data_IF_555411833521
#
_entry.id   IF_555411833521
#
_cell.length_a   1.000
_cell.length_b   1.000
_cell.length_c   1.000
_cell.angle_alpha   90.00
_cell.angle_beta   90.00
_cell.angle_gamma   90.00
#
_symmetry.space_group_name_H-M   'P 1'
#
loop_
_entity.id
_entity.type
_entity.pdbx_description
1 polymer ?
#
# COMPACT_ATOMS: atom_id res chain seq x y z
N UNK A 1 -27.59 -7.50 -25.03
CA UNK A 1 -26.28 -7.84 -25.56
C UNK A 1 -24.90 -7.51 -24.38
N UNK A 2 -24.05 -8.38 -23.86
CA UNK A 2 -23.23 -7.42 -23.12
C UNK A 2 -21.77 -8.36 -23.81
N UNK A 3 -21.27 -7.43 -24.29
CA UNK A 3 -19.60 -7.23 -24.44
C UNK A 3 -19.16 -7.27 -23.33
N UNK A 4 -18.46 -8.43 -22.83
CA UNK A 4 -17.37 -8.15 -21.96
C UNK A 4 -16.10 -7.86 -22.48
N UNK A 5 -15.63 -6.54 -22.21
CA UNK A 5 -14.64 -6.45 -22.83
C UNK A 5 -13.55 -7.11 -22.05
N UNK A 6 -12.93 -7.52 -22.94
CA UNK A 6 -11.33 -8.54 -22.80
C UNK A 6 -10.52 -7.50 -22.95
N UNK A 7 -10.14 -7.17 -21.54
CA UNK A 7 -9.17 -5.56 -21.98
C UNK A 7 -8.52 -5.14 -20.71
N UNK A 8 -8.31 -6.35 -19.86
CA UNK A 8 -7.12 -6.43 -18.64
C UNK A 8 -6.07 -7.28 -18.69
N UNK A 9 -5.85 -8.30 -19.64
CA UNK A 9 -4.90 -9.53 -18.98
C UNK A 9 -3.91 -9.19 -20.38
N UNK A 10 -3.95 -8.26 -21.06
CA UNK A 10 -2.57 -7.89 -21.72
C UNK A 10 -1.66 -7.12 -20.87
N UNK A 11 -2.28 -5.93 -20.31
CA UNK A 11 -1.49 -4.90 -19.66
C UNK A 11 -0.77 -5.59 -18.12
N UNK A 12 -1.39 -6.78 -17.93
CA UNK A 12 -0.35 -7.22 -16.63
C UNK A 12 0.54 -7.95 -16.90
N UNK A 13 0.69 -8.93 -18.03
CA UNK A 13 1.64 -9.41 -18.49
C UNK A 13 3.17 -8.93 -18.91
N UNK A 14 2.46 -7.20 -18.68
CA UNK A 14 3.70 -6.23 -19.29
C UNK A 14 4.73 -5.55 -17.94
N UNK A 15 3.75 -5.87 -16.84
CA UNK A 15 4.01 -5.46 -15.78
C UNK A 15 4.64 -6.53 -15.05
N UNK A 16 4.78 -7.93 -15.36
CA UNK A 16 5.73 -9.29 -14.66
C UNK A 16 6.89 -9.13 -15.54
N UNK A 17 6.96 -8.31 -16.38
CA UNK A 17 8.24 -8.27 -17.25
C UNK A 17 9.22 -7.17 -17.00
N UNK A 18 8.31 -6.32 -16.47
CA UNK A 18 9.06 -4.63 -16.48
C UNK A 18 9.70 -4.40 -15.15
N UNK A 19 8.47 -5.05 -13.94
CA UNK A 19 9.12 -5.33 -12.35
C UNK A 19 9.95 -6.65 -12.25
N UNK A 20 10.07 -7.66 -13.36
CA UNK A 20 11.26 -8.62 -13.02
C UNK A 20 12.19 -8.34 -13.74
N UNK A 21 12.75 -7.31 -14.46
CA UNK A 21 13.97 -6.88 -14.91
C UNK A 21 14.55 -6.09 -14.57
N UNK A 22 13.96 -5.10 -13.22
CA UNK A 22 14.46 -4.78 -12.35
C UNK A 22 15.01 -5.44 -11.07
N UNK A 23 14.14 -6.02 -10.98
CA UNK A 23 14.73 -7.26 -9.80
C UNK A 23 16.31 -7.96 -10.24
N UNK A 24 16.23 -8.79 -11.58
CA UNK A 24 17.06 -9.41 -11.77
C UNK A 24 18.68 -8.26 -12.01
N UNK A 25 18.83 -7.14 -11.58
CA UNK A 25 19.43 -6.38 -12.14
C UNK A 25 20.84 -6.61 -11.01
N UNK A 26 20.65 -6.82 -9.76
CA UNK A 26 21.45 -6.75 -8.82
C UNK A 26 22.17 -7.65 -8.44
N UNK A 27 21.96 -8.96 -8.99
CA UNK A 27 23.03 -10.19 -8.73
C UNK A 27 23.99 -10.47 -9.77
N UNK A 28 25.13 -9.58 -9.05
CA UNK A 28 26.06 -9.88 -10.25
C UNK A 28 27.75 -8.89 -9.95
N UNK A 29 27.85 -8.89 -8.71
CA UNK A 29 29.71 -8.49 -8.68
C UNK A 29 29.96 -9.01 -7.22
N UNK A 30 30.31 -9.87 -6.82
CA UNK A 30 31.64 -10.05 -5.41
C UNK A 30 31.52 -11.90 -5.46
N UNK A 31 32.75 -12.39 -6.15
CA UNK A 31 33.86 -12.84 -5.83
C UNK A 31 34.82 -13.10 -4.64
N UNK A 32 34.94 -14.37 -4.77
CA UNK A 32 35.63 -15.44 -3.83
C UNK A 32 37.04 -14.99 -3.97
N UNK A 33 37.94 -14.79 -3.15
CA UNK A 33 39.37 -15.64 -2.83
C UNK A 33 39.28 -16.24 -0.96
N UNK A 34 39.33 -17.20 -0.86
CA UNK A 34 41.16 -18.28 -0.27
C UNK A 34 41.35 -18.25 1.17
N UNK A 35 40.86 -18.33 2.01
CA UNK A 35 41.44 -19.87 2.75
C UNK A 35 41.70 -19.09 3.66
N UNK A 36 42.80 -20.23 5.04
CA UNK A 36 42.17 -21.86 4.95
C UNK A 36 42.27 -22.58 6.51
N UNK A 37 41.69 -23.60 6.84
CA UNK A 37 42.44 -24.47 7.81
C UNK A 37 41.90 -24.41 9.69
N UNK A 38 41.40 -25.32 10.32
CA UNK A 38 41.29 -25.28 11.41
C UNK A 38 40.70 -26.85 12.21
N UNK A 39 41.03 -27.71 12.29
CA UNK A 39 40.26 -28.53 13.07
C UNK A 39 40.28 -28.33 14.76
N UNK A 40 39.28 -28.99 15.27
CA UNK A 40 39.70 -30.05 16.70
C UNK A 40 38.10 -29.99 17.07
N UNK A 41 37.61 -31.06 17.67
CA UNK A 41 37.34 -32.34 17.83
C UNK A 41 37.27 -31.93 19.45
N UNK A 42 36.30 -32.62 20.16
CA UNK A 42 35.36 -32.62 21.82
C UNK A 42 33.88 -32.65 21.81
N UNK A 43 33.58 -33.66 21.82
CA UNK A 43 32.92 -34.66 22.67
C UNK A 43 31.20 -34.48 23.10
N UNK A 44 30.46 -34.93 23.78
CA UNK A 44 29.07 -34.60 23.82
C UNK A 44 28.60 -34.78 25.45
N UNK A 45 27.34 -34.01 25.53
CA UNK A 45 26.96 -34.49 27.04
C UNK A 45 25.25 -34.14 26.82
N UNK A 46 24.57 -35.69 27.43
CA UNK A 46 23.18 -35.72 27.14
C UNK A 46 22.95 -35.17 28.79
N UNK A 47 21.74 -34.56 28.36
CA UNK A 47 21.31 -34.55 29.59
C UNK A 47 19.59 -33.93 29.66
N UNK A 48 18.47 -35.76 29.83
CA UNK A 48 17.38 -35.73 30.01
C UNK A 48 16.99 -34.71 31.55
N UNK A 49 15.76 -33.89 30.47
CA UNK A 49 15.28 -33.39 32.01
C UNK A 49 14.07 -32.98 31.66
N UNK A 50 13.32 -34.10 32.89
CA UNK A 50 11.83 -34.22 32.79
C UNK A 50 10.78 -32.93 32.76
N UNK A 51 9.97 -32.70 32.22
CA UNK A 51 8.85 -31.41 32.20
C UNK A 51 7.45 -31.91 33.01
N UNK A 52 7.26 -31.61 34.27
CA UNK A 52 6.29 -31.68 34.35
C UNK A 52 5.58 -30.31 35.57
N UNK A 53 5.31 -29.47 34.66
CA UNK A 53 3.93 -28.50 35.55
C UNK A 53 3.32 -27.72 34.36
N UNK A 54 1.95 -28.28 34.74
CA UNK A 54 0.67 -27.51 34.29
C UNK A 54 0.33 -26.08 34.55
N UNK A 55 -0.13 -25.53 33.61
CA UNK A 55 -0.02 -23.86 33.57
C UNK A 55 -1.13 -23.47 32.62
N UNK A 56 -2.63 -23.87 32.63
CA UNK A 56 -3.40 -23.47 32.18
C UNK A 56 -3.63 -21.77 31.37
N UNK A 57 -3.99 -21.86 30.59
CA UNK A 57 -3.74 -20.20 29.90
C UNK A 57 -4.72 -20.03 30.42
N UNK A 58 -4.85 -18.56 30.39
CA UNK A 58 -6.28 -17.54 30.04
C UNK A 58 -5.88 -17.61 28.68
N UNK A 59 -7.30 -17.72 28.21
CA UNK A 59 -7.68 -17.27 27.03
C UNK A 59 -8.47 -15.76 26.68
N UNK A 60 -7.64 -14.83 26.07
CA UNK A 60 -7.57 -13.38 25.80
C UNK A 60 -7.42 -12.60 24.53
N UNK A 61 -8.36 -12.32 23.65
CA UNK A 61 -8.08 -11.47 22.82
C UNK A 61 -7.55 -11.54 21.93
N UNK A 62 -7.53 -12.27 20.69
CA UNK A 62 -7.60 -11.95 19.20
C UNK A 62 -7.98 -10.99 18.94
N UNK A 63 -7.24 -9.23 19.07
CA UNK A 63 -7.22 -8.55 18.33
C UNK A 63 -6.58 -9.12 16.94
N UNK A 64 -7.16 -8.74 16.00
CA UNK A 64 -6.74 -9.17 14.77
C UNK A 64 -5.36 -7.25 14.85
N UNK A 65 -4.59 -7.45 13.87
CA UNK A 65 -3.29 -6.95 14.27
C UNK A 65 -3.74 -5.36 13.13
N UNK A 66 -5.08 -5.45 12.42
CA UNK A 66 -5.48 -4.29 11.84
C UNK A 66 -5.91 -3.15 13.29
N UNK A 67 -7.15 -3.86 13.92
CA UNK A 67 -6.64 -3.23 15.33
C UNK A 67 -5.70 -2.82 16.20
N UNK A 68 -4.59 -3.68 16.10
CA UNK A 68 -3.33 -3.26 16.78
C UNK A 68 -2.34 -1.83 16.35
N UNK A 69 -2.70 -1.92 14.51
CA UNK A 69 -2.00 -1.11 14.06
C UNK A 69 -3.05 0.42 14.25
N UNK A 70 -4.38 0.19 14.09
CA UNK A 70 -4.65 1.99 14.33
C UNK A 70 -4.67 2.28 15.67
N UNK A 71 -4.16 1.37 16.76
CA UNK A 71 -4.03 1.94 18.21
C UNK A 71 -2.46 2.35 18.06
N UNK A 72 -1.57 2.49 17.45
CA UNK A 72 -0.80 3.13 17.15
C UNK A 72 -0.41 4.94 16.86
N UNK A 73 0.06 5.36 17.87
CA UNK A 73 0.04 7.30 17.65
C UNK A 73 0.46 6.97 16.26
N UNK A 74 -0.26 7.89 15.18
CA UNK A 74 0.42 8.58 14.17
C UNK A 74 1.51 9.32 14.57
N UNK A 75 2.41 9.41 13.52
CA UNK A 75 3.66 10.27 13.51
C UNK A 75 3.14 11.63 14.12
N UNK A 76 3.24 12.21 14.86
CA UNK A 76 2.75 13.24 15.80
C UNK A 76 3.68 14.49 14.71
N UNK A 77 2.78 15.69 14.04
CA UNK A 77 3.18 16.38 13.05
C UNK A 77 3.83 17.12 13.59
N UNK A 78 5.13 18.05 13.51
CA UNK A 78 6.24 18.59 13.96
C UNK A 78 5.29 19.86 14.29
N UNK A 79 5.18 19.74 16.03
CA UNK A 79 4.40 20.59 16.62
C UNK A 79 3.60 20.54 17.56
N UNK A 80 2.82 18.78 17.53
CA UNK A 80 2.23 18.38 19.01
C UNK A 80 2.89 17.94 19.43
N UNK A 81 3.06 18.61 20.82
CA UNK A 81 3.80 18.58 22.27
C UNK A 81 2.84 16.83 23.13
N UNK A 82 2.77 16.29 22.59
CA UNK A 82 2.76 15.27 23.20
C UNK A 82 4.26 14.33 23.93
N UNK A 83 4.47 14.68 24.79
CA UNK A 83 5.94 13.75 25.54
C UNK A 83 6.45 12.59 24.75
N UNK A 84 7.06 12.64 24.61
CA UNK A 84 7.22 10.94 24.60
C UNK A 84 7.10 10.00 25.54
N UNK A 85 6.51 8.99 26.18
CA UNK A 85 6.12 8.74 27.37
C UNK A 85 7.42 8.16 27.90
N UNK A 86 8.63 7.77 27.14
CA UNK A 86 10.21 7.29 27.51
C UNK A 86 10.62 8.77 26.60
N UNK A 87 11.88 9.00 27.77
CA UNK A 87 13.22 9.61 26.81
C UNK A 87 13.65 8.76 25.57
N UNK A 88 14.09 9.37 24.55
CA UNK A 88 15.15 8.68 23.67
C UNK A 88 16.06 7.30 24.11
N UNK A 89 17.04 7.95 24.72
CA UNK A 89 17.64 6.41 25.80
C UNK A 89 16.62 5.64 26.25
N UNK A 90 15.36 5.52 26.95
CA UNK A 90 15.10 4.55 27.35
C UNK A 90 14.57 4.07 26.05
N UNK A 91 13.94 4.20 24.68
CA UNK A 91 13.40 4.16 23.73
C UNK A 91 14.26 2.89 23.90
N UNK A 92 15.62 3.54 23.30
CA UNK A 92 16.52 2.55 22.52
C UNK A 92 16.97 1.42 23.01
N UNK A 93 17.07 1.07 24.92
CA UNK A 93 17.13 0.59 25.58
C UNK A 93 15.86 -0.70 25.60
N UNK A 94 14.67 0.21 25.39
CA UNK A 94 13.74 -1.03 25.76
C UNK A 94 13.73 -1.17 24.33
N UNK A 95 13.97 -0.50 23.59
CA UNK A 95 13.83 -1.60 21.87
C UNK A 95 14.76 -2.73 22.03
N UNK A 96 15.92 -2.52 22.55
CA UNK A 96 17.23 -3.19 22.41
C UNK A 96 16.51 -4.55 23.30
N UNK A 97 15.75 -4.80 23.96
CA UNK A 97 15.54 -5.60 24.75
C UNK A 97 13.93 -5.97 24.69
N UNK A 98 13.66 -5.67 23.94
CA UNK A 98 12.33 -6.41 23.06
C UNK A 98 12.65 -6.95 22.05
N UNK A 99 13.56 -6.82 21.31
CA UNK A 99 14.36 -7.41 19.90
C UNK A 99 15.01 -8.54 20.28
N UNK A 100 16.17 -7.97 21.26
CA UNK A 100 16.73 -9.29 21.54
C UNK A 100 16.12 -10.42 22.39
N UNK A 101 15.15 -10.36 23.04
CA UNK A 101 14.60 -11.46 23.75
C UNK A 101 13.57 -12.44 23.02
N UNK A 102 14.30 -12.58 21.52
CA UNK A 102 13.66 -12.98 20.12
C UNK A 102 14.30 -14.51 20.27
N UNK A 103 13.81 -15.25 20.34
CA UNK A 103 14.31 -16.82 20.27
C UNK A 103 14.42 -17.12 18.93
N UNK A 104 15.61 -17.91 18.70
CA UNK A 104 15.84 -18.54 17.29
C UNK A 104 16.11 -20.34 17.64
N UNK A 105 15.14 -21.45 17.33
CA UNK A 105 14.59 -20.64 16.04
C UNK A 105 12.96 -20.55 16.47
N UNK A 106 12.02 -19.76 15.54
CA UNK A 106 10.88 -19.48 15.50
C UNK A 106 10.29 -20.79 15.19
N UNK A 107 9.42 -21.31 16.20
CA UNK A 107 7.86 -21.74 15.94
C UNK A 107 6.56 -21.09 15.59
N UNK A 108 5.85 -21.77 15.66
CA UNK A 108 4.16 -20.81 14.78
C UNK A 108 3.57 -20.27 16.09
N UNK A 109 4.28 -20.77 17.66
CA UNK A 109 3.65 -19.67 18.76
C UNK A 109 4.42 -18.68 18.77
N UNK A 110 5.80 -18.68 18.71
CA UNK A 110 6.65 -17.80 18.58
C UNK A 110 6.39 -16.60 17.53
N UNK A 111 5.41 -16.62 16.29
CA UNK A 111 4.82 -15.54 15.35
C UNK A 111 4.21 -15.02 15.80
N UNK A 112 3.22 -15.30 16.96
CA UNK A 112 2.38 -14.28 17.47
C UNK A 112 3.17 -13.30 18.29
N UNK A 113 3.90 -14.16 19.59
CA UNK A 113 4.77 -13.39 20.40
C UNK A 113 6.22 -12.51 19.71
N UNK A 114 6.08 -12.72 18.42
CA UNK A 114 6.78 -11.88 17.24
C UNK A 114 6.28 -10.71 17.03
N UNK A 115 4.76 -11.25 16.49
CA UNK A 115 4.20 -9.48 16.23
C UNK A 115 3.77 -8.69 16.94
N UNK A 116 3.44 -9.27 18.57
CA UNK A 116 3.08 -8.43 19.78
C UNK A 116 5.05 -7.50 20.54
N UNK A 117 5.31 -7.90 20.02
CA UNK A 117 6.82 -7.62 20.49
C UNK A 117 6.90 -6.12 19.06
N UNK A 118 6.86 -6.64 17.83
CA UNK A 118 7.23 -5.48 17.21
C UNK A 118 6.27 -4.47 16.92
N UNK A 119 4.88 -4.51 17.27
CA UNK A 119 3.77 -3.67 17.85
C UNK A 119 3.80 -3.18 18.70
N UNK A 120 4.76 -3.68 19.82
CA UNK A 120 5.22 -2.70 21.09
C UNK A 120 6.16 -2.24 20.69
N UNK A 121 7.24 -2.60 19.79
CA UNK A 121 8.59 -1.25 19.58
C UNK A 121 8.15 -0.12 18.95
N UNK A 122 6.95 -0.35 17.74
CA UNK A 122 6.16 0.85 17.26
C UNK A 122 5.36 1.64 18.06
N UNK A 123 4.52 1.01 19.16
CA UNK A 123 4.14 1.88 20.50
C UNK A 123 4.38 2.31 20.89
N UNK A 124 5.27 1.91 22.14
CA UNK A 124 6.35 2.27 23.00
C UNK A 124 7.58 3.06 22.66
N UNK A 125 8.60 2.69 21.61
CA UNK A 125 9.71 3.14 21.45
C UNK A 125 9.65 3.95 19.93
N UNK A 126 8.64 4.37 19.26
CA UNK A 126 8.55 5.23 17.84
C UNK A 126 9.90 5.97 17.67
N UNK A 127 10.19 6.54 18.23
CA UNK A 127 11.66 7.40 17.96
C UNK A 127 12.94 6.29 17.93
N UNK A 128 13.57 5.06 18.75
CA UNK A 128 14.15 4.19 18.18
C UNK A 128 14.89 4.04 17.27
N UNK A 129 16.01 3.73 16.72
CA UNK A 129 17.00 3.44 15.72
C UNK A 129 16.63 2.61 14.89
N UNK A 130 15.85 1.56 15.71
CA UNK A 130 15.58 0.21 15.18
C UNK A 130 14.06 -0.23 14.67
N UNK A 131 13.51 1.34 15.17
CA UNK A 131 11.41 1.16 14.94
C UNK A 131 11.24 1.00 13.22
N UNK A 132 11.96 1.82 12.75
CA UNK A 132 11.90 1.34 11.26
C UNK A 132 11.72 -0.23 10.48
N UNK A 133 12.98 -0.32 11.32
CA UNK A 133 13.04 -2.33 10.90
C UNK A 133 11.89 -3.05 11.49
N UNK A 134 11.42 -2.58 13.14
CA UNK A 134 10.66 -3.32 13.59
C UNK A 134 9.34 -3.41 12.63
N UNK A 135 8.93 -1.71 12.25
CA UNK A 135 7.90 -1.59 10.91
C UNK A 135 7.94 -3.06 9.78
N UNK A 136 8.75 -2.74 8.95
CA UNK A 136 9.21 -3.54 7.58
C UNK A 136 9.34 -5.16 8.04
N UNK A 137 9.78 -5.71 9.26
CA UNK A 137 9.32 -7.02 9.60
C UNK A 137 8.08 -7.62 10.06
N UNK A 138 7.33 -6.77 10.69
CA UNK A 138 6.14 -6.52 10.91
C UNK A 138 5.36 -6.43 9.54
N UNK A 139 5.34 -6.04 8.68
CA UNK A 139 4.90 -6.15 7.37
C UNK A 139 5.06 -7.45 6.52
N UNK A 140 6.51 -8.02 6.58
CA UNK A 140 7.06 -9.33 6.31
C UNK A 140 6.33 -10.59 6.81
N UNK A 141 6.54 -10.04 8.33
CA UNK A 141 5.83 -11.21 9.07
C UNK A 141 4.30 -11.79 8.62
N UNK A 142 3.22 -10.97 8.37
CA UNK A 142 2.24 -10.59 7.17
C UNK A 142 2.16 -11.06 6.29
N UNK A 143 3.21 -10.78 5.41
CA UNK A 143 3.01 -11.31 3.87
C UNK A 143 3.58 -12.47 3.57
N UNK A 144 4.91 -12.67 4.49
CA UNK A 144 5.17 -13.54 3.66
C UNK A 144 5.69 -15.26 5.06
N UNK A 145 5.22 -15.23 6.25
CA UNK A 145 5.06 -15.81 7.41
C UNK A 145 3.67 -15.98 7.71
N UNK A 146 2.54 -15.55 6.94
CA UNK A 146 1.09 -16.01 7.20
C UNK A 146 0.61 -16.63 6.24
N UNK A 147 -0.54 -17.80 6.55
CA UNK A 147 -1.03 -18.33 5.61
C UNK A 147 -2.52 -18.29 5.84
N UNK A 148 -3.76 -18.34 5.11
CA UNK A 148 -2.99 -16.75 3.83
C UNK A 148 -2.64 -15.59 4.14
N UNK A 149 -1.36 -15.24 3.52
CA UNK A 149 -1.49 -13.43 3.18
C UNK A 149 -2.56 -13.06 4.09
N UNK A 150 -1.34 -12.12 5.12
CA UNK A 150 -2.75 -10.96 5.15
C UNK A 150 -2.29 -9.62 4.99
N UNK A 151 -3.21 -9.17 3.59
CA UNK A 151 -2.76 -8.27 3.13
C UNK A 151 -3.05 -6.71 3.52
N UNK A 152 -4.25 -6.80 4.34
CA UNK A 152 -4.67 -5.25 4.57
C UNK A 152 -3.67 -5.00 5.76
N UNK A 153 -3.50 -5.75 7.03
CA UNK A 153 -2.15 -5.61 8.13
C UNK A 153 -0.82 -5.32 7.47
N UNK A 154 -0.45 -5.88 6.32
CA UNK A 154 0.60 -5.72 5.18
C UNK A 154 0.47 -4.23 4.79
N UNK A 155 -0.27 -4.07 4.60
CA UNK A 155 -0.39 -2.85 3.58
C UNK A 155 -0.68 -1.58 4.61
N UNK A 156 -1.16 -2.02 5.92
CA UNK A 156 -1.24 -0.48 6.87
C UNK A 156 -0.15 -0.41 7.84
N UNK A 157 0.71 -1.68 7.85
CA UNK A 157 2.15 -1.62 8.40
C UNK A 157 3.28 -0.84 7.15
N UNK A 158 2.90 -0.79 6.09
CA UNK A 158 3.88 -0.46 4.96
C UNK A 158 3.42 1.14 5.25
N UNK A 159 2.29 1.21 4.86
CA UNK A 159 1.60 2.44 5.19
C UNK A 159 2.38 4.09 6.56
N UNK A 160 2.42 2.95 7.71
CA UNK A 160 2.98 3.25 8.78
C UNK A 160 4.55 3.89 8.51
N UNK A 161 5.44 2.42 7.95
CA UNK A 161 6.45 2.52 7.98
C UNK A 161 7.03 3.89 7.11
N UNK A 162 5.91 4.37 5.93
CA UNK A 162 6.28 5.47 5.02
C UNK A 162 6.31 6.90 5.86
N UNK A 163 4.67 7.03 6.76
CA UNK A 163 4.06 7.74 6.87
C UNK A 163 5.30 8.35 8.30
N UNK A 164 5.65 7.54 9.37
CA UNK A 164 6.48 8.01 9.78
C UNK A 164 7.85 7.75 9.89
N UNK A 165 8.73 7.40 9.02
CA UNK A 165 9.95 7.07 8.83
C UNK A 165 10.37 6.89 7.35
N UNK A 166 9.61 8.62 6.76
CA UNK A 166 9.92 8.75 5.03
C UNK A 166 11.21 8.42 4.86
N UNK A 167 12.96 8.73 5.87
CA UNK A 167 13.93 9.00 5.15
C UNK A 167 14.81 7.67 5.57
N UNK A 168 13.63 6.24 6.35
CA UNK A 168 14.62 5.56 6.36
C UNK A 168 14.90 4.06 5.39
N UNK A 169 15.85 3.63 5.34
CA UNK A 169 16.34 2.60 4.01
C UNK A 169 15.43 1.64 4.23
N UNK A 170 14.37 1.48 5.19
CA UNK A 170 13.41 0.30 5.10
C UNK A 170 11.79 0.96 4.12
N UNK A 171 11.61 2.07 4.85
CA UNK A 171 10.48 2.85 3.70
C UNK A 171 11.01 2.73 2.19
N UNK A 172 12.29 3.35 2.08
CA UNK A 172 12.44 3.17 0.17
C UNK A 172 12.46 1.99 -0.33
N UNK A 173 13.13 0.58 0.47
CA UNK A 173 12.51 -0.64 0.46
C UNK A 173 11.40 -1.08 -0.10
N UNK A 174 10.82 -0.55 0.98
CA UNK A 174 9.23 -0.81 0.85
C UNK A 174 8.15 -0.29 -0.30
N UNK A 175 8.91 0.48 -1.24
CA UNK A 175 7.63 1.40 -1.90
C UNK A 175 7.63 0.14 -3.24
N UNK A 176 8.23 -0.37 -3.52
CA UNK A 176 7.63 -1.75 -4.54
C UNK A 176 6.57 -2.49 -4.23
N UNK A 177 6.68 -2.74 -3.03
CA UNK A 177 5.39 -3.37 -2.26
C UNK A 177 4.26 -2.71 -1.67
N UNK A 178 4.56 -1.77 -1.56
CA UNK A 178 3.33 -0.96 -0.76
C UNK A 178 2.18 -0.66 -2.10
N UNK A 179 2.61 -0.07 -3.23
CA UNK A 179 2.17 0.21 -4.58
C UNK A 179 1.90 -1.37 -4.87
N UNK A 180 1.95 -2.41 -4.93
CA UNK A 180 1.82 -3.48 -5.36
C UNK A 180 0.70 -3.97 -4.33
N UNK A 181 0.73 -3.80 -2.96
CA UNK A 181 -0.30 -4.15 -2.54
C UNK A 181 -1.63 -3.48 -2.33
N UNK A 182 -1.21 -2.03 -2.30
CA UNK A 182 -2.61 -0.98 -2.87
C UNK A 182 -3.12 -1.03 -3.79
N UNK A 183 -2.00 -1.49 -4.69
CA UNK A 183 -2.96 -1.70 -6.36
C UNK A 183 -3.93 -2.88 -6.67
N UNK A 184 -4.00 -4.13 -5.90
CA UNK A 184 -4.09 -5.06 -5.22
C UNK A 184 -5.71 -4.76 -4.58
N UNK A 185 -5.20 -4.24 -3.24
CA UNK A 185 -6.08 -3.71 -2.71
C UNK A 185 -7.75 -2.68 -3.50
N UNK A 186 -7.11 -2.21 -4.47
CA UNK A 186 -7.83 -1.04 -4.94
C UNK A 186 -7.50 0.44 -4.39
N UNK A 187 -6.91 0.52 -3.25
CA UNK A 187 -6.95 1.82 -3.13
C UNK A 187 -6.10 2.98 -3.84
N UNK A 188 -6.86 3.27 -5.04
CA UNK A 188 -6.47 4.27 -6.24
C UNK A 188 -5.98 5.33 -5.45
N UNK A 189 -7.25 6.48 -4.23
CA UNK A 189 -6.96 7.70 -4.04
C UNK A 189 -5.56 7.66 -3.16
N UNK A 190 -5.32 6.28 -2.24
CA UNK A 190 -4.01 6.79 -1.88
C UNK A 190 -2.42 6.36 -2.78
N UNK A 191 -3.21 5.56 -3.78
CA UNK A 191 -1.75 5.27 -5.12
C UNK A 191 -1.60 6.61 -5.36
N UNK A 192 -2.24 7.70 -6.35
CA UNK A 192 -2.52 8.91 -6.66
C UNK A 192 -1.58 9.59 -5.56
N UNK A 193 -1.78 9.88 -4.32
CA UNK A 193 -1.59 10.75 -3.52
C UNK A 193 0.13 10.40 -3.26
N UNK A 194 0.39 9.39 -2.98
CA UNK A 194 1.32 8.49 -2.63
C UNK A 194 2.73 8.74 -4.13
N UNK A 195 2.08 8.31 -5.32
CA UNK A 195 3.00 8.49 -6.51
C UNK A 195 3.55 10.20 -6.77
N UNK A 196 2.34 10.82 -6.34
CA UNK A 196 2.52 12.04 -6.48
C UNK A 196 3.58 12.65 -5.37
N UNK A 197 4.24 12.16 -4.13
CA UNK A 197 4.77 12.58 -3.78
C UNK A 197 6.12 11.48 -3.88
N UNK A 198 6.05 10.95 -4.53
CA UNK A 198 7.40 9.71 -5.02
C UNK A 198 8.18 10.24 -5.84
N UNK A 199 6.84 11.13 -6.84
CA UNK A 199 7.82 11.85 -8.48
C UNK A 199 8.61 13.15 -7.87
N UNK A 200 8.32 13.55 -6.70
CA UNK A 200 8.61 14.61 -6.20
C UNK A 200 10.04 14.56 -5.05
N UNK A 201 10.16 13.02 -4.40
CA UNK A 201 11.27 13.14 -3.78
C UNK A 201 12.46 12.94 -4.21
N UNK A 202 13.15 13.90 -4.02
CA UNK A 202 14.52 14.07 -4.03
C UNK A 202 15.53 12.97 -4.18
N UNK A 203 15.52 11.98 -3.19
CA UNK A 203 16.68 10.49 -3.83
C UNK A 203 15.46 9.67 -4.81
N UNK A 204 15.13 10.19 -5.62
CA UNK A 204 14.21 9.38 -6.59
C UNK A 204 15.21 9.17 -7.83
N UNK A 205 15.53 8.23 -8.34
CA UNK A 205 16.31 8.18 -9.67
C UNK A 205 15.47 8.55 -10.81
N UNK A 206 16.04 8.98 -11.78
CA UNK A 206 15.31 9.66 -12.97
C UNK A 206 14.34 8.48 -13.45
N UNK A 207 15.10 7.09 -13.28
CA UNK A 207 14.64 6.15 -14.45
C UNK A 207 13.60 5.70 -13.34
N UNK A 208 13.03 5.25 -12.05
CA UNK A 208 12.41 5.39 -11.14
C UNK A 208 10.92 6.61 -11.44
N UNK A 209 11.49 7.47 -11.15
CA UNK A 209 10.53 8.91 -11.22
C UNK A 209 9.77 8.36 -13.10
N UNK A 210 10.20 8.26 -13.70
CA UNK A 210 9.74 8.02 -14.99
C UNK A 210 8.38 6.98 -14.45
N UNK A 211 8.76 5.93 -14.33
CA UNK A 211 8.10 4.80 -14.09
C UNK A 211 6.98 5.42 -13.03
N UNK A 212 7.42 5.80 -12.31
CA UNK A 212 5.94 6.76 -11.31
C UNK A 212 5.38 7.68 -11.94
N UNK A 213 5.46 8.29 -12.97
CA UNK A 213 4.75 9.56 -13.60
C UNK A 213 3.65 8.57 -14.62
N UNK A 214 4.52 7.53 -15.28
CA UNK A 214 3.53 6.67 -16.28
C UNK A 214 2.52 5.93 -15.23
N UNK A 215 3.02 5.54 -13.74
CA UNK A 215 2.46 4.98 -13.05
C UNK A 215 0.63 5.73 -12.74
N UNK A 216 1.66 7.21 -12.18
CA UNK A 216 0.56 7.97 -11.80
C UNK A 216 -0.31 8.61 -12.89
N UNK A 217 -0.61 8.60 -14.25
CA UNK A 217 -1.18 8.86 -14.88
C UNK A 217 -2.45 7.98 -15.12
N UNK A 218 -1.91 6.57 -14.94
CA UNK A 218 -2.55 5.32 -15.18
C UNK A 218 -4.00 5.25 -14.09
N UNK A 219 -3.02 5.82 -12.82
CA UNK A 219 -4.23 5.70 -11.55
C UNK A 219 -5.07 7.17 -11.59
N UNK A 220 -4.89 7.83 -12.24
CA UNK A 220 -6.05 9.12 -12.54
C UNK A 220 -6.78 8.91 -13.37
N UNK A 221 -6.37 7.89 -14.81
CA UNK A 221 -7.16 7.61 -15.31
C UNK A 221 -8.19 6.90 -14.60
N UNK A 222 -7.69 6.09 -14.08
CA UNK A 222 -9.00 4.69 -13.09
C UNK A 222 -9.86 6.35 -11.70
N UNK A 223 -9.09 6.96 -11.11
CA UNK A 223 -10.04 7.89 -10.47
C UNK A 223 -10.94 8.54 -11.00
N UNK A 224 -10.73 8.71 -13.19
CA UNK A 224 -11.86 9.40 -13.84
C UNK A 224 -11.30 10.65 -13.51
N UNK A 225 -9.85 11.12 -13.32
CA UNK A 225 -9.22 12.35 -13.59
C UNK A 225 -8.12 12.10 -14.83
N UNK A 226 -8.78 11.84 -16.20
CA UNK A 226 -7.36 11.39 -17.27
C UNK A 226 -6.66 12.99 -17.92
N UNK A 227 -7.42 13.83 -17.34
CA UNK A 227 -6.85 15.35 -17.33
C UNK A 227 -5.87 15.88 -16.62
N UNK A 228 -5.35 14.93 -15.44
CA UNK A 228 -4.59 15.16 -14.50
C UNK A 228 -4.00 14.34 -15.04
N UNK A 229 -3.75 13.21 -15.65
CA UNK A 229 -2.87 12.38 -15.79
C UNK A 229 -2.00 12.94 -17.52
N UNK A 230 -2.02 13.27 -18.14
CA UNK A 230 -1.70 13.70 -19.25
C UNK A 230 -0.69 14.39 -19.20
N UNK A 231 -0.77 15.75 -18.21
CA UNK A 231 0.44 16.52 -18.13
C UNK A 231 1.90 15.42 -17.62
N UNK A 232 1.76 14.62 -16.79
CA UNK A 232 3.02 13.32 -16.45
C UNK A 232 3.00 12.72 -17.73
N UNK A 233 1.98 12.66 -18.56
CA UNK A 233 2.77 11.53 -19.97
C UNK A 233 3.28 12.34 -21.01
N UNK A 234 3.02 13.82 -21.14
CA UNK A 234 3.56 14.81 -21.74
C UNK A 234 5.13 15.31 -21.02
N UNK A 235 4.89 15.08 -20.16
CA UNK A 235 6.71 14.99 -19.24
C UNK A 235 7.09 13.69 -19.71
N UNK A 236 6.94 12.42 -19.05
CA UNK A 236 7.48 11.67 -19.27
C UNK A 236 8.44 11.52 -20.98
N UNK A 237 7.08 12.07 -21.92
CA UNK A 237 7.80 11.94 -23.24
C UNK A 237 8.58 12.57 -23.56
N UNK A 238 9.11 13.71 -22.86
CA UNK A 238 9.76 15.31 -23.13
C UNK A 238 11.43 14.60 -22.22
N UNK A 239 11.49 14.34 -20.80
CA UNK A 239 12.22 13.48 -20.10
C UNK A 239 13.07 12.70 -20.59
N UNK A 240 11.87 11.11 -20.76
CA UNK A 240 12.66 10.33 -21.97
C UNK A 240 12.89 9.85 -22.94
N UNK A 241 12.52 11.06 -24.21
CA UNK A 241 12.62 10.94 -25.20
C UNK A 241 13.40 9.86 -26.16
N UNK A 242 12.53 8.92 -26.52
CA UNK A 242 13.35 7.96 -27.36
C UNK A 242 13.99 6.86 -26.44
N UNK A 243 13.12 6.55 -25.55
CA UNK A 243 12.97 5.37 -24.15
C UNK A 243 11.93 4.18 -24.46
N UNK A 244 11.39 3.17 -24.83
CA UNK A 244 9.83 2.35 -24.30
C UNK A 244 9.37 3.41 -23.48
N UNK A 245 9.36 4.16 -22.27
CA UNK A 245 8.47 4.39 -21.34
C UNK A 245 7.93 6.05 -22.23
N UNK A 246 8.64 6.50 -23.10
CA UNK A 246 7.78 7.85 -23.94
C UNK A 246 7.27 7.28 -24.92
N UNK A 247 7.13 5.95 -25.14
CA UNK A 247 6.51 5.45 -26.84
C UNK A 247 4.98 4.93 -25.48
N UNK A 248 5.30 4.51 -24.77
CA UNK A 248 4.60 3.69 -23.90
C UNK A 248 3.40 5.33 -23.66
N UNK A 249 3.97 6.37 -23.14
CA UNK A 249 3.21 7.45 -22.33
C UNK A 249 2.50 7.74 -24.11
N UNK A 250 2.97 7.74 -25.33
CA UNK A 250 2.46 8.44 -26.06
C UNK A 250 1.17 7.55 -26.71
N UNK A 251 1.37 5.75 -26.61
CA UNK A 251 0.24 5.27 -26.81
C UNK A 251 -0.99 5.47 -26.19
N UNK A 252 -0.76 5.50 -24.38
CA UNK A 252 -1.81 6.26 -23.46
C UNK A 252 -2.72 6.88 -24.32
N UNK A 253 -1.91 8.42 -24.23
CA UNK A 253 -2.31 9.59 -25.04
C UNK A 253 -3.40 9.40 -26.40
N UNK A 254 -2.81 9.12 -26.89
CA UNK A 254 -3.35 8.28 -28.43
C UNK A 254 -4.87 7.22 -28.12
N UNK A 255 -4.85 6.40 -26.95
CA UNK A 255 -5.86 6.00 -26.78
C UNK A 255 -6.83 6.90 -26.35
N UNK A 256 -6.47 7.91 -24.98
CA UNK A 256 -7.55 8.55 -24.38
C UNK A 256 -7.94 9.65 -25.54
N UNK A 257 -7.42 9.94 -26.56
CA UNK A 257 -7.39 11.05 -27.67
C UNK A 257 -8.95 10.38 -28.88
N UNK A 258 -8.48 8.74 -29.00
CA UNK A 258 -9.55 7.58 -29.71
C UNK A 258 -10.84 7.90 -29.12
N UNK A 259 -10.28 7.54 -27.65
CA UNK A 259 -11.98 7.29 -26.61
C UNK A 259 -13.23 8.38 -26.34
N UNK A 260 -12.28 10.49 -27.03
CA UNK A 260 -13.11 10.83 -26.69
C UNK A 260 -14.00 10.66 -28.14
N UNK A 261 -15.75 10.59 -27.19
CA UNK A 261 -16.31 11.41 -28.69
C UNK A 261 -16.18 12.68 -29.20
N UNK A 262 -15.47 12.85 -30.57
CA UNK A 262 -15.92 13.95 -31.67
C UNK A 262 -17.08 15.00 -30.55
N UNK A 263 -16.49 16.34 -30.20
CA UNK A 263 -17.65 17.08 -30.01
C UNK A 263 -18.81 17.29 -28.77
N UNK A 264 -18.26 17.56 -27.78
CA UNK A 264 -19.69 18.86 -27.14
C UNK A 264 -19.96 20.11 -27.97
N UNK A 265 -19.12 20.15 -28.99
CA UNK A 265 -19.30 21.41 -29.92
C UNK A 265 -20.72 21.86 -30.31
N UNK A 266 -21.77 21.48 -29.57
CA UNK A 266 -23.28 21.79 -30.43
C UNK A 266 -22.55 23.54 -30.30
N UNK A 267 -22.61 24.28 -31.34
CA UNK A 267 -23.01 25.77 -31.97
C UNK A 267 -23.99 25.88 -31.00
N UNK A 268 -23.85 26.96 -29.89
CA UNK A 268 -24.87 27.08 -29.73
C UNK A 268 -24.94 28.84 -30.59
N UNK A 269 -25.64 28.88 -31.65
CA UNK A 269 -25.87 29.91 -33.08
C UNK A 269 -26.83 29.46 -33.80
N UNK A 270 -27.94 29.26 -33.39
CA UNK A 270 -29.21 29.81 -34.30
C UNK A 270 -30.45 30.17 -33.09
N UNK A 271 -30.39 31.73 -33.29
CA UNK A 271 -31.29 32.20 -33.43
C UNK A 271 -32.94 32.27 -32.76
N UNK A 272 -33.76 32.83 -32.39
CA UNK A 272 -34.99 33.25 -31.63
C UNK A 272 -36.21 33.04 -32.30
N UNK A 273 -37.22 32.24 -31.68
CA UNK A 273 -38.41 32.02 -32.12
C UNK A 273 -38.78 33.13 -31.20
N UNK A 274 -39.92 33.65 -31.70
CA UNK A 274 -40.71 34.97 -30.94
C UNK A 274 -42.19 34.06 -30.81
N UNK A 275 -42.75 34.49 -29.45
CA UNK A 275 -43.70 33.71 -28.81
C UNK A 275 -45.29 33.88 -29.65
N UNK A 276 -45.94 33.51 -29.67
CA UNK A 276 -47.75 33.15 -29.76
C UNK A 276 -48.25 32.70 -28.56
N UNK A 277 -49.37 32.92 -28.37
CA UNK A 277 -50.08 32.87 -26.54
C UNK A 277 -51.42 31.92 -26.41
N UNK A 278 -51.88 31.74 -25.73
CA UNK A 278 -53.39 31.70 -25.22
C UNK A 278 -53.08 29.49 -25.47
N UNK A 279 -53.78 29.67 -23.81
CA UNK A 279 -54.97 29.50 -23.26
C UNK A 279 -55.87 28.35 -23.38
N UNK A 280 -56.06 27.76 -21.85
CA UNK A 280 -57.27 26.89 -21.56
C UNK A 280 -57.33 25.75 -20.68
N UNK A 281 -57.46 26.34 -19.30
CA UNK A 281 -58.43 25.23 -18.41
C UNK A 281 -57.92 24.05 -18.02
N UNK A 282 -57.74 24.17 -16.83
CA UNK A 282 -58.01 22.93 -15.23
C UNK A 282 -59.57 22.47 -15.82
N UNK A 283 -59.99 21.91 -14.57
CA UNK A 283 -59.37 20.62 -14.19
C UNK A 283 -59.97 20.01 -13.78
N UNK A 284 -60.02 18.41 -13.30
CA UNK A 284 -60.60 17.67 -12.23
C UNK A 284 -59.93 16.49 -11.45
N UNK A 285 -59.86 16.47 -10.25
CA UNK A 285 -60.17 15.44 -10.00
C UNK A 285 -60.29 13.84 -9.65
N UNK A 286 -59.68 12.96 -9.09
CA UNK A 286 -59.41 12.88 -7.46
C UNK A 286 -58.63 11.34 -6.81
N UNK A 287 -59.00 11.39 -5.58
CA UNK A 287 -59.02 10.20 -4.74
C UNK A 287 -58.10 8.89 -4.89
N UNK A 288 -57.83 8.88 -3.36
CA UNK A 288 -57.46 7.61 -2.68
C UNK A 288 -56.75 6.52 -3.64
N UNK A 289 -55.87 5.67 -2.28
CA UNK A 289 -56.05 5.81 -1.08
C UNK A 289 -54.56 4.67 -0.34
N UNK A 290 -54.69 4.69 0.62
CA UNK A 290 -53.64 4.32 1.97
C UNK A 290 -54.77 2.77 1.86
N UNK A 291 -54.25 1.90 2.62
CA UNK A 291 -53.21 1.95 4.13
C UNK A 291 -52.56 0.40 4.33
N UNK A 292 -51.35 0.68 4.63
CA UNK A 292 -51.13 -0.51 5.69
C UNK A 292 -50.80 -1.77 5.68
N UNK A 293 -49.93 -2.20 6.85
CA UNK A 293 -49.79 -3.50 7.51
C UNK A 293 -49.07 -4.45 6.83
N UNK A 294 -48.18 -5.32 7.44
CA UNK A 294 -47.91 -5.85 8.59
C UNK A 294 -46.39 -6.60 8.88
N UNK A 295 -45.52 -6.21 9.57
CA UNK A 295 -44.20 -7.50 10.16
C UNK A 295 -44.85 -8.91 10.85
N UNK A 296 -44.38 -9.79 10.28
CA UNK A 296 -44.02 -10.32 12.21
C UNK A 296 -42.49 -11.31 11.35
N UNK A 297 -41.73 -11.42 12.64
CA UNK A 297 -41.82 -12.21 13.93
C UNK A 297 -40.66 -13.29 13.90
N UNK A 298 -39.68 -13.49 14.19
CA UNK A 298 -39.06 -15.10 13.83
C UNK A 298 -39.60 -16.01 15.03
N UNK A 299 -39.41 -17.09 14.67
CA UNK A 299 -38.56 -17.54 16.12
C UNK A 299 -36.93 -18.03 16.21
#
# INVERSE_FOLDING_TARGET
MERHATWPVARIVVWVVVLGLVLLGTAGQGGDPRSPGGAVSGRPADSAGDSGADATLPAGSGATGEAALTGIPAADPVGSRTPPLLSHLDQERLCGELLASLPVPLGPQDMTALEERYLRVLRDCPAASRAPEAAFRLASLYFENSEPPRVEPCLQALKLLEDRYPTSAFARRAVPRLLQLAQQAEDWPFLADYLDRLVHREDCLQADRISYMVHLAEVLERLGRPDEGRPWLERVMREAAGTPMADLARTILEQEAAGLPPDGGEDSLASPAEPLPASGADPVSGLSGAPASASPLAP
#
